data_IF_790316073472
#
_entry.id   IF_790316073472
#
_cell.length_a   1.000
_cell.length_b   1.000
_cell.length_c   1.000
_cell.angle_alpha   90.00
_cell.angle_beta   90.00
_cell.angle_gamma   90.00
#
_symmetry.space_group_name_H-M   'P 1'
#
loop_
_entity.id
_entity.type
_entity.pdbx_description
1 polymer ?
#
# COMPACT_ATOMS: atom_id res chain seq x y z
N UNK A 1 -27.89 -54.74 -13.00
CA UNK A 1 -27.23 -54.12 -14.10
C UNK A 1 -27.37 -52.47 -13.81
N UNK A 2 -26.64 -51.67 -13.12
CA UNK A 2 -27.04 -50.63 -12.84
C UNK A 2 -26.32 -49.34 -14.04
N UNK A 3 -27.32 -48.14 -13.44
CA UNK A 3 -26.94 -47.27 -14.72
C UNK A 3 -26.61 -46.03 -14.07
N UNK A 4 -25.31 -46.08 -14.77
CA UNK A 4 -23.88 -45.25 -14.54
C UNK A 4 -24.39 -43.70 -15.54
N UNK A 5 -25.23 -43.17 -14.37
CA UNK A 5 -25.13 -41.17 -15.30
C UNK A 5 -24.11 -40.85 -14.83
N UNK A 6 -23.52 -39.82 -16.00
CA UNK A 6 -22.43 -39.10 -15.95
C UNK A 6 -22.17 -37.87 -15.34
N UNK A 7 -21.17 -38.05 -13.96
CA UNK A 7 -21.38 -36.35 -13.32
C UNK A 7 -20.62 -35.51 -13.83
N UNK A 8 -21.45 -34.48 -13.89
CA UNK A 8 -21.27 -32.98 -14.47
C UNK A 8 -19.73 -32.40 -13.94
N UNK A 9 -19.06 -31.61 -13.93
CA UNK A 9 -18.07 -30.74 -13.19
C UNK A 9 -18.43 -29.61 -12.99
N UNK A 10 -18.28 -29.79 -11.44
CA UNK A 10 -18.74 -28.60 -10.91
C UNK A 10 -17.94 -27.57 -11.27
N UNK A 11 -18.28 -26.32 -11.39
CA UNK A 11 -17.66 -25.06 -11.51
C UNK A 11 -16.85 -24.42 -10.29
N UNK A 12 -15.76 -24.24 -10.13
CA UNK A 12 -15.11 -23.84 -9.03
C UNK A 12 -15.62 -22.07 -8.48
N UNK A 13 -16.58 -22.78 -7.39
CA UNK A 13 -17.12 -21.14 -6.72
C UNK A 13 -16.18 -20.13 -6.66
N UNK A 14 -16.49 -19.10 -7.39
CA UNK A 14 -16.02 -17.63 -7.21
C UNK A 14 -16.32 -17.33 -6.53
N UNK A 15 -16.03 -17.51 -4.98
CA UNK A 15 -16.29 -17.24 -3.77
C UNK A 15 -15.51 -15.49 -3.69
N UNK A 16 -16.22 -14.74 -4.26
CA UNK A 16 -16.23 -13.10 -3.95
C UNK A 16 -16.45 -13.43 -2.56
N UNK A 17 -14.36 -13.26 -2.23
CA UNK A 17 -14.22 -12.67 -0.90
C UNK A 17 -14.08 -11.15 -0.84
N UNK A 18 -15.54 -10.69 -0.16
CA UNK A 18 -15.16 -9.22 -0.09
C UNK A 18 -14.26 -9.00 0.88
N UNK A 19 -13.52 -8.05 -0.05
CA UNK A 19 -12.42 -7.62 0.55
C UNK A 19 -12.62 -6.41 1.42
N UNK A 20 -13.33 -5.42 1.28
CA UNK A 20 -13.74 -5.00 2.54
C UNK A 20 -14.87 -4.83 3.06
N UNK A 21 -15.09 -4.70 4.61
CA UNK A 21 -16.42 -5.35 5.19
C UNK A 21 -17.80 -4.61 5.04
N UNK A 22 -18.69 -5.04 4.93
CA UNK A 22 -19.81 -4.55 4.87
C UNK A 22 -20.16 -3.02 5.86
N UNK A 23 -19.42 -2.65 6.42
CA UNK A 23 -19.23 -1.94 7.60
C UNK A 23 -18.53 -0.63 7.54
N UNK A 24 -17.46 -0.13 6.45
CA UNK A 24 -17.07 1.05 6.36
C UNK A 24 -18.50 2.14 6.33
N UNK A 25 -19.12 1.94 6.72
CA UNK A 25 -21.07 2.88 7.32
C UNK A 25 -21.21 2.10 8.59
N UNK A 26 -21.17 1.09 8.75
CA UNK A 26 -21.67 0.73 9.67
C UNK A 26 -21.08 0.57 11.04
N UNK A 27 -19.52 1.13 10.69
CA UNK A 27 -18.70 0.73 11.97
C UNK A 27 -18.47 1.86 13.08
N UNK A 28 -19.08 2.88 12.33
CA UNK A 28 -19.13 3.91 12.97
C UNK A 28 -20.87 3.83 14.04
N UNK A 29 -21.05 3.43 13.38
CA UNK A 29 -23.22 2.80 13.86
C UNK A 29 -22.31 1.99 15.27
N UNK A 30 -22.59 0.52 14.64
CA UNK A 30 -22.08 -0.64 15.40
C UNK A 30 -20.97 -0.26 16.38
N UNK A 31 -20.35 0.30 16.40
CA UNK A 31 -19.21 0.72 17.22
C UNK A 31 -19.33 1.95 18.14
N UNK A 32 -20.44 2.57 17.90
CA UNK A 32 -21.12 3.31 19.00
C UNK A 32 -22.03 3.02 19.45
N UNK A 33 -22.72 1.63 19.46
CA UNK A 33 -23.44 0.87 19.66
C UNK A 33 -23.05 -0.02 20.40
N UNK A 34 -21.65 -0.71 20.43
CA UNK A 34 -21.21 -1.73 21.38
C UNK A 34 -20.56 -0.83 22.44
N UNK A 35 -19.88 0.18 22.53
CA UNK A 35 -19.62 1.06 23.52
C UNK A 35 -20.06 0.89 24.93
N UNK A 36 -21.36 0.58 24.91
CA UNK A 36 -22.49 1.14 26.34
C UNK A 36 -22.52 -0.75 26.64
N UNK A 37 -21.81 -1.80 25.98
CA UNK A 37 -21.85 -3.61 26.21
C UNK A 37 -20.69 -4.11 26.59
N UNK A 38 -20.23 -3.54 27.45
CA UNK A 38 -18.87 -4.61 27.77
C UNK A 38 -18.28 -4.81 29.23
N UNK A 39 -19.10 -6.31 29.46
CA UNK A 39 -18.95 -6.90 30.87
C UNK A 39 -18.34 -8.00 30.28
N UNK A 40 -17.53 -9.04 31.57
CA UNK A 40 -17.36 -10.03 31.36
C UNK A 40 -16.10 -10.92 30.29
N UNK A 41 -14.84 -10.33 30.24
CA UNK A 41 -14.11 -11.65 29.82
C UNK A 41 -12.88 -12.04 30.74
N UNK A 42 -12.97 -13.30 31.16
CA UNK A 42 -11.76 -14.12 32.24
C UNK A 42 -11.31 -14.78 31.28
N UNK A 43 -9.95 -14.77 31.15
CA UNK A 43 -9.53 -16.50 30.22
C UNK A 43 -7.91 -16.29 29.58
N UNK A 44 -7.15 -14.89 29.82
CA UNK A 44 -6.03 -15.17 29.86
C UNK A 44 -4.81 -15.23 30.77
N UNK A 45 -3.91 -16.67 30.86
CA UNK A 45 -2.89 -16.59 31.78
C UNK A 45 -2.00 -15.44 32.30
N UNK A 46 -2.16 -14.68 32.95
CA UNK A 46 -1.26 -13.42 33.56
C UNK A 46 0.22 -14.18 33.60
N UNK A 47 0.79 -14.41 33.31
CA UNK A 47 2.46 -14.64 33.25
C UNK A 47 3.03 -13.19 32.97
N UNK A 48 3.47 -12.67 33.90
CA UNK A 48 3.95 -11.34 33.42
C UNK A 48 4.76 -11.18 32.52
N UNK A 49 4.94 -10.55 31.18
CA UNK A 49 5.79 -11.23 30.47
C UNK A 49 7.15 -10.18 30.76
N UNK A 50 8.44 -10.74 30.20
CA UNK A 50 9.96 -9.79 30.31
C UNK A 50 9.47 -8.60 30.22
N UNK A 51 10.12 -7.49 29.81
CA UNK A 51 10.10 -6.15 30.23
C UNK A 51 10.74 -6.23 28.94
N UNK A 52 10.47 -4.54 28.00
CA UNK A 52 11.17 -4.13 26.97
C UNK A 52 12.37 -4.02 27.29
N UNK A 53 13.11 -3.83 26.58
CA UNK A 53 14.31 -3.32 25.73
C UNK A 53 14.24 -2.02 25.72
N UNK A 54 14.75 -0.98 26.10
CA UNK A 54 14.74 0.37 26.05
C UNK A 54 14.85 1.01 24.41
N UNK A 55 16.15 1.01 23.90
CA UNK A 55 15.77 0.33 22.25
C UNK A 55 14.24 0.10 21.68
N UNK A 56 14.12 -1.10 21.65
CA UNK A 56 13.17 -1.65 21.39
C UNK A 56 11.84 -0.91 21.99
N UNK A 57 11.59 -0.16 23.12
CA UNK A 57 10.48 0.79 23.37
C UNK A 57 10.51 1.92 22.50
N UNK A 58 11.61 2.36 22.30
CA UNK A 58 12.03 3.61 22.11
C UNK A 58 11.06 4.02 20.75
N UNK A 59 12.13 2.72 19.64
CA UNK A 59 11.71 2.50 18.65
C UNK A 59 9.76 2.08 17.74
N UNK A 60 9.45 1.27 19.09
CA UNK A 60 8.03 1.55 18.83
C UNK A 60 7.16 2.28 19.26
N UNK A 61 7.49 3.46 20.21
CA UNK A 61 7.38 4.57 20.63
C UNK A 61 7.41 5.86 19.06
N UNK A 62 8.01 5.52 18.33
CA UNK A 62 8.45 6.60 17.36
C UNK A 62 7.66 6.02 15.92
N UNK A 63 7.19 4.84 16.09
CA UNK A 63 6.50 4.35 15.06
C UNK A 63 4.99 4.44 15.23
N UNK A 64 4.48 3.91 16.35
CA UNK A 64 3.22 4.22 16.82
C UNK A 64 3.08 5.96 17.10
N UNK A 65 3.64 6.48 17.42
CA UNK A 65 3.78 8.38 17.62
C UNK A 65 3.61 8.69 15.73
N UNK A 66 4.30 8.04 14.92
CA UNK A 66 3.88 8.27 13.61
C UNK A 66 2.25 7.82 13.31
N UNK A 67 2.02 6.42 13.68
CA UNK A 67 0.69 6.25 13.83
C UNK A 67 -0.50 7.48 14.32
N UNK A 68 0.09 7.78 15.60
CA UNK A 68 -0.81 8.38 16.22
C UNK A 68 -0.48 10.00 15.93
N UNK A 69 0.56 10.47 15.70
CA UNK A 69 0.51 11.94 15.06
C UNK A 69 -0.76 12.03 14.30
N UNK A 70 -1.12 11.49 13.61
CA UNK A 70 -2.46 11.41 12.75
C UNK A 70 -3.48 11.65 13.85
N UNK A 71 -3.46 10.66 14.95
CA UNK A 71 -4.48 10.48 16.31
C UNK A 71 -4.10 11.58 16.75
N UNK A 72 -3.49 12.58 17.14
CA UNK A 72 -3.43 13.48 18.12
C UNK A 72 -3.21 13.40 19.19
N UNK A 73 -2.69 12.24 19.78
CA UNK A 73 -2.70 12.03 21.11
C UNK A 73 -1.73 11.07 21.09
N UNK A 74 -0.39 11.31 21.25
CA UNK A 74 0.90 10.82 20.88
C UNK A 74 1.36 10.15 22.82
N UNK A 75 1.54 11.18 23.46
CA UNK A 75 1.79 11.05 25.05
C UNK A 75 1.13 9.73 25.68
N UNK A 76 0.14 9.96 26.03
CA UNK A 76 -0.32 8.42 26.83
C UNK A 76 -0.67 7.52 26.66
N UNK A 77 -0.63 7.08 24.98
CA UNK A 77 -0.69 5.89 24.33
C UNK A 77 0.42 5.44 24.29
N UNK A 78 1.16 6.47 24.30
CA UNK A 78 3.08 5.65 23.58
C UNK A 78 3.65 5.07 25.42
N UNK A 79 3.27 5.19 26.56
CA UNK A 79 3.73 4.89 27.65
C UNK A 79 2.13 3.96 27.81
N UNK A 80 1.30 3.97 27.47
CA UNK A 80 0.33 2.41 27.50
C UNK A 80 1.05 1.64 27.06
N UNK A 81 0.80 1.32 25.74
CA UNK A 81 1.44 0.39 24.73
C UNK A 81 2.80 -0.10 24.94
N UNK A 82 3.48 1.11 25.82
CA UNK A 82 4.82 0.55 26.43
C UNK A 82 5.24 -0.48 27.24
N UNK A 83 3.89 -0.46 28.44
CA UNK A 83 3.44 -1.54 29.20
C UNK A 83 3.05 -2.60 29.04
N UNK A 84 2.17 -2.74 27.75
CA UNK A 84 1.25 -3.75 27.22
C UNK A 84 1.77 -4.94 26.09
N UNK A 85 2.98 -4.05 25.37
CA UNK A 85 3.64 -4.89 24.42
C UNK A 85 4.58 -5.49 24.46
N UNK A 86 4.52 -6.68 23.43
CA UNK A 86 5.44 -7.60 24.01
C UNK A 86 6.41 -7.78 22.75
N UNK A 87 7.55 -8.21 22.90
CA UNK A 87 8.38 -8.51 21.68
C UNK A 87 8.52 -9.43 21.53
N UNK A 88 8.12 -9.97 20.12
CA UNK A 88 8.31 -11.82 19.97
C UNK A 88 9.68 -11.86 19.22
N UNK A 89 10.56 -12.79 19.09
CA UNK A 89 11.58 -13.36 18.30
C UNK A 89 11.38 -14.00 17.18
N UNK A 90 11.49 -13.64 15.79
CA UNK A 90 11.28 -14.35 15.00
C UNK A 90 12.56 -15.08 14.27
N UNK A 91 12.13 -16.23 14.23
CA UNK A 91 13.60 -17.18 13.00
C UNK A 91 13.93 -16.63 11.76
N UNK A 92 14.73 -16.54 10.89
CA UNK A 92 15.03 -16.44 9.56
C UNK A 92 13.60 -17.33 8.65
N UNK A 93 13.33 -17.07 7.60
CA UNK A 93 12.35 -17.74 6.79
C UNK A 93 11.05 -18.08 7.98
N UNK A 94 10.90 -17.68 8.80
CA UNK A 94 9.41 -17.73 9.37
C UNK A 94 8.54 -16.40 9.09
N UNK A 95 7.38 -16.79 9.09
CA UNK A 95 6.61 -16.01 8.23
C UNK A 95 5.70 -14.75 10.04
N UNK A 96 5.87 -13.61 9.39
CA UNK A 96 5.76 -12.52 10.08
C UNK A 96 3.76 -12.47 10.21
N UNK A 97 3.63 -12.62 8.75
CA UNK A 97 1.78 -13.02 8.35
C UNK A 97 1.50 -13.81 7.19
N UNK A 98 0.72 -14.52 6.89
CA UNK A 98 0.78 -14.68 5.35
C UNK A 98 -0.69 -14.63 4.57
N UNK A 99 -0.75 -13.95 4.08
CA UNK A 99 -2.04 -13.66 3.01
C UNK A 99 -2.96 -14.66 3.29
N UNK A 100 -4.22 -13.71 3.27
CA UNK A 100 -5.46 -14.62 3.62
C UNK A 100 -6.03 -15.14 5.20
N UNK A 101 -5.01 -14.52 5.62
CA UNK A 101 -4.76 -15.29 7.00
C UNK A 101 -6.52 -13.67 7.93
N UNK A 102 -6.48 -14.52 8.72
CA UNK A 102 -7.15 -13.06 9.85
C UNK A 102 -6.20 -11.79 10.25
N UNK A 103 -7.02 -10.38 10.10
CA UNK A 103 -6.12 -9.67 10.56
C UNK A 103 -6.47 -8.80 11.52
N UNK A 104 -6.51 -8.67 12.67
CA UNK A 104 -6.81 -8.00 14.07
C UNK A 104 -5.26 -7.17 14.77
N UNK A 105 -4.43 -7.23 13.92
CA UNK A 105 -2.64 -6.64 14.76
C UNK A 105 -1.83 -5.72 13.83
N UNK A 106 -1.27 -5.26 13.98
CA UNK A 106 -0.29 -4.22 13.51
C UNK A 106 1.46 -4.84 14.33
N UNK A 107 1.61 -4.90 12.99
CA UNK A 107 3.41 -5.77 13.72
C UNK A 107 4.25 -4.62 13.08
N UNK A 108 5.09 -4.19 14.19
CA UNK A 108 6.50 -3.29 14.60
C UNK A 108 7.53 -3.80 13.85
N UNK A 109 8.37 -4.05 13.20
CA UNK A 109 9.72 -4.28 13.33
C UNK A 109 10.80 -3.90 14.22
N UNK A 110 10.95 -4.52 15.12
CA UNK A 110 11.97 -3.75 16.02
C UNK A 110 13.48 -4.02 16.04
N UNK A 111 13.86 -4.88 15.27
CA UNK A 111 15.48 -5.64 14.91
C UNK A 111 15.08 -6.25 13.37
N UNK A 112 16.36 -6.44 12.57
CA UNK A 112 16.19 -7.40 11.66
C UNK A 112 15.41 -6.86 10.64
N UNK A 113 15.38 -7.49 9.52
CA UNK A 113 14.81 -7.13 7.95
C UNK A 113 13.38 -8.58 7.78
N UNK A 114 12.99 -7.94 7.32
CA UNK A 114 11.67 -9.10 6.61
C UNK A 114 11.58 -8.83 5.13
N UNK A 115 10.84 -9.51 4.36
CA UNK A 115 10.59 -9.22 2.69
C UNK A 115 9.24 -9.90 2.48
N UNK A 116 8.78 -8.85 2.11
CA UNK A 116 6.95 -8.13 1.28
C UNK A 116 6.77 -9.56 0.14
N UNK A 117 5.95 -10.29 0.04
CA UNK A 117 5.22 -10.94 -1.12
C UNK A 117 3.71 -10.71 -1.49
N UNK A 118 3.93 -10.10 -2.40
CA UNK A 118 2.66 -10.22 -3.36
C UNK A 118 2.37 -11.60 -3.79
N UNK A 119 0.91 -12.11 -4.20
CA UNK A 119 0.30 -13.32 -4.65
C UNK A 119 0.94 -13.80 -5.55
N UNK A 120 0.96 -12.48 -6.88
CA UNK A 120 1.48 -12.54 -8.73
C UNK A 120 2.64 -12.30 -8.96
N UNK A 121 3.24 -11.06 -8.27
CA UNK A 121 4.37 -10.51 -8.50
C UNK A 121 5.47 -11.34 -7.51
N UNK A 122 5.18 -12.01 -6.36
CA UNK A 122 6.14 -12.62 -6.05
C UNK A 122 6.67 -11.12 -4.46
N UNK A 123 7.79 -11.39 -4.53
CA UNK A 123 8.55 -10.23 -3.44
C UNK A 123 8.66 -8.83 -4.01
N UNK A 124 7.92 -7.99 -3.49
CA UNK A 124 7.88 -6.59 -3.76
C UNK A 124 8.75 -5.62 -2.79
N UNK A 125 9.08 -6.24 -1.65
CA UNK A 125 9.81 -5.13 -0.93
C UNK A 125 10.64 -5.74 -0.03
N UNK A 126 11.25 -4.81 1.20
CA UNK A 126 12.11 -5.18 2.19
C UNK A 126 11.69 -4.21 3.02
N UNK A 127 11.31 -4.61 4.16
CA UNK A 127 10.84 -4.06 5.24
C UNK A 127 12.36 -4.26 6.45
N UNK A 128 12.42 -3.01 7.43
CA UNK A 128 13.75 -2.84 8.00
C UNK A 128 13.29 -2.36 9.64
N UNK A 129 14.00 -2.16 10.58
CA UNK A 129 13.74 -1.05 11.75
C UNK A 129 12.81 -0.34 11.60
N UNK A 130 11.82 -0.40 12.04
CA UNK A 130 10.81 0.65 12.50
C UNK A 130 9.60 0.83 11.10
N UNK A 131 9.87 -0.06 10.35
CA UNK A 131 8.33 -0.21 9.61
C UNK A 131 7.50 -0.85 10.37
N UNK A 132 6.28 -0.45 9.74
CA UNK A 132 5.15 -0.90 10.21
C UNK A 132 4.55 -1.91 9.11
N UNK A 133 3.13 -3.34 9.58
CA UNK A 133 2.56 -3.98 8.85
C UNK A 133 1.09 -4.34 9.65
N UNK A 134 -0.07 -3.99 9.28
CA UNK A 134 -1.20 -4.31 9.43
C UNK A 134 -1.58 -3.15 10.07
N UNK A 135 -1.67 -1.69 9.82
CA UNK A 135 -2.49 -0.62 10.04
C UNK A 135 -4.00 -0.75 9.75
N UNK A 136 -4.49 -1.23 8.40
CA UNK A 136 -5.54 -1.42 8.15
C UNK A 136 -6.47 -2.27 8.76
N UNK A 137 -5.80 -3.15 9.35
CA UNK A 137 -6.15 -4.37 10.05
C UNK A 137 -6.32 -3.91 11.72
N UNK A 138 -5.11 -3.35 12.19
CA UNK A 138 -5.17 -2.74 13.43
C UNK A 138 -6.66 -1.80 13.91
N UNK A 139 -6.77 -0.87 12.55
CA UNK A 139 -8.34 0.18 12.47
C UNK A 139 -9.78 -0.46 12.30
N UNK A 140 -9.50 -2.53 11.85
CA UNK A 140 -10.51 -3.18 11.83
C UNK A 140 -11.40 -2.71 10.08
N UNK A 141 -10.60 -2.16 9.46
CA UNK A 141 -11.31 -1.85 8.16
C UNK A 141 -10.95 -2.66 7.25
N UNK A 142 -9.78 -3.86 7.24
CA UNK A 142 -9.69 -5.15 6.55
C UNK A 142 -9.36 -6.42 7.90
N UNK A 143 -10.32 -7.63 7.35
CA UNK A 143 -10.51 -8.57 8.32
C UNK A 143 -9.25 -9.42 7.66
N UNK A 144 -8.34 -9.29 6.75
CA UNK A 144 -7.64 -10.49 6.16
C UNK A 144 -6.46 -9.92 5.60
N UNK A 145 -5.18 -10.45 6.15
CA UNK A 145 -4.18 -9.86 5.85
C UNK A 145 -3.92 -9.65 4.03
N UNK A 146 -3.59 -8.78 3.49
CA UNK A 146 -3.02 -8.67 2.50
C UNK A 146 -1.83 -8.57 1.40
N UNK A 147 -0.85 -9.29 2.22
CA UNK A 147 0.17 -9.77 1.63
C UNK A 147 0.95 -10.90 3.14
N UNK A 148 1.70 -11.59 2.41
CA UNK A 148 2.91 -12.62 3.22
C UNK A 148 3.61 -11.83 3.53
N UNK A 149 4.63 -11.72 4.94
CA UNK A 149 5.52 -10.92 5.30
C UNK A 149 6.46 -12.29 5.97
N UNK A 150 7.88 -12.65 5.09
CA UNK A 150 8.66 -13.44 6.05
C UNK A 150 9.69 -12.91 6.47
N UNK A 151 10.24 -13.26 7.79
CA UNK A 151 11.81 -12.74 8.01
C UNK A 151 13.05 -13.25 7.37
N UNK A 152 13.71 -12.09 7.11
CA UNK A 152 14.69 -12.33 6.08
C UNK A 152 16.42 -13.53 7.08
N UNK A 153 16.24 -12.78 8.29
CA UNK A 153 16.96 -13.17 9.63
C UNK A 153 16.53 -13.15 10.66
N UNK A 154 17.06 -13.34 12.38
CA UNK A 154 16.39 -13.58 13.13
C UNK A 154 15.79 -11.91 12.85
N UNK A 155 14.46 -11.56 13.43
CA UNK A 155 13.87 -10.26 13.90
C UNK A 155 13.36 -9.96 15.18
N UNK A 156 13.05 -9.29 15.98
CA UNK A 156 12.36 -8.66 16.73
C UNK A 156 11.09 -7.68 16.30
N UNK A 157 10.16 -8.19 16.87
CA UNK A 157 8.69 -8.10 16.53
C UNK A 157 8.02 -7.19 17.78
N UNK A 158 7.06 -6.53 17.55
CA UNK A 158 6.32 -6.14 18.76
C UNK A 158 4.53 -6.27 17.62
N UNK A 159 4.02 -7.07 18.44
CA UNK A 159 2.64 -6.74 18.02
C UNK A 159 1.70 -5.71 18.71
N UNK A 160 1.06 -5.48 17.80
CA UNK A 160 -0.17 -4.06 18.66
C UNK A 160 -1.36 -4.79 18.19
N UNK A 161 -1.99 -5.86 19.24
CA UNK A 161 -3.94 -5.96 18.64
C UNK A 161 -4.66 -5.15 19.16
N UNK A 162 -5.59 -5.26 17.82
CA UNK A 162 -6.97 -4.41 18.42
C UNK A 162 -7.68 -4.43 19.78
N UNK A 163 -7.44 -5.67 20.22
CA UNK A 163 -7.92 -5.94 21.56
C UNK A 163 -7.64 -5.22 22.48
N UNK A 164 -6.50 -5.24 22.29
CA UNK A 164 -5.55 -4.42 24.00
C UNK A 164 -5.88 -2.58 23.53
N UNK A 165 -6.55 -2.46 22.50
CA UNK A 165 -6.72 -0.97 22.26
C UNK A 165 -8.24 -0.24 22.21
N UNK A 166 -8.87 -1.87 22.42
CA UNK A 166 -10.40 -1.68 22.90
C UNK A 166 -10.43 -2.09 24.45
N UNK A 167 -9.45 -2.39 24.75
CA UNK A 167 -9.25 -2.25 26.49
C UNK A 167 -9.15 -1.24 27.44
N UNK A 168 -8.25 -0.54 26.57
CA UNK A 168 -7.39 0.96 26.60
C UNK A 168 -8.53 1.83 27.48
N UNK A 169 -7.89 2.62 28.72
CA UNK A 169 -9.05 3.72 29.34
C UNK A 169 -9.54 4.94 28.76
N UNK A 170 -7.93 5.24 27.66
CA UNK A 170 -7.83 6.56 26.72
C UNK A 170 -9.04 6.69 26.32
N UNK A 171 -10.23 7.35 26.30
CA UNK A 171 -11.17 7.70 25.90
C UNK A 171 -10.87 8.27 24.51
N UNK A 172 -9.38 9.39 24.43
CA UNK A 172 -8.98 10.04 23.21
C UNK A 172 -8.36 9.12 22.50
N UNK A 173 -8.04 8.27 22.84
CA UNK A 173 -6.55 7.05 21.90
C UNK A 173 -8.39 6.52 21.07
N UNK A 174 -9.20 6.14 21.67
CA UNK A 174 -10.34 5.65 20.83
C UNK A 174 -10.53 6.47 19.99
N UNK A 175 -11.27 7.40 20.18
CA UNK A 175 -11.86 8.75 19.54
C UNK A 175 -11.41 8.96 18.07
N UNK A 176 -9.60 8.92 18.48
CA UNK A 176 -9.00 9.21 17.48
C UNK A 176 -8.65 8.33 16.58
N UNK A 177 -8.36 6.99 16.81
CA UNK A 177 -8.37 5.74 16.14
C UNK A 177 -9.56 5.50 15.32
N UNK A 178 -10.83 6.01 15.82
CA UNK A 178 -12.41 5.84 14.99
C UNK A 178 -12.34 6.66 13.84
N UNK A 179 -11.70 8.55 14.15
CA UNK A 179 -11.45 9.33 13.53
C UNK A 179 -10.49 8.72 12.14
N UNK A 180 -9.09 8.41 12.78
CA UNK A 180 -8.57 7.89 11.53
C UNK A 180 -9.06 6.82 10.52
N UNK A 181 -9.85 5.55 11.27
CA UNK A 181 -10.58 5.11 10.50
C UNK A 181 -11.84 5.37 9.68
N UNK A 182 -12.20 6.56 9.97
CA UNK A 182 -13.58 7.19 9.35
C UNK A 182 -12.52 7.62 7.79
N UNK A 183 -11.34 8.69 8.19
CA UNK A 183 -10.62 9.15 7.08
C UNK A 183 -10.38 8.04 6.01
N UNK A 184 -9.89 7.02 6.41
CA UNK A 184 -9.60 5.79 5.94
C UNK A 184 -10.46 5.90 4.70
N UNK A 185 -11.67 5.58 5.35
CA UNK A 185 -12.78 4.83 4.60
C UNK A 185 -13.11 5.73 3.65
N UNK A 186 -13.53 7.34 4.23
CA UNK A 186 -13.13 8.46 2.95
C UNK A 186 -12.19 7.96 1.89
N UNK A 187 -10.89 7.80 2.22
CA UNK A 187 -9.76 8.26 1.09
C UNK A 187 -10.06 6.72 0.29
N UNK A 188 -10.67 5.42 0.76
CA UNK A 188 -10.78 4.36 0.08
C UNK A 188 -12.07 4.85 -0.93
N UNK A 189 -13.27 5.22 -0.41
CA UNK A 189 -14.49 5.26 -1.34
C UNK A 189 -14.01 6.53 -2.21
N UNK A 190 -13.20 7.44 -2.06
CA UNK A 190 -12.80 8.64 -3.45
C UNK A 190 -11.67 7.65 -3.71
N UNK A 191 -11.06 6.69 -3.87
CA UNK A 191 -9.66 5.85 -4.53
C UNK A 191 -8.43 7.39 -4.35
N UNK A 192 -8.50 7.30 -3.23
CA UNK A 192 -7.19 8.75 -3.02
C UNK A 192 -5.98 8.25 -2.83
N UNK A 193 -4.74 8.10 -3.03
CA UNK A 193 -4.53 9.18 -4.29
C UNK A 193 -4.74 9.11 -5.36
N UNK A 194 -4.96 8.03 -5.98
CA UNK A 194 -4.66 7.65 -7.36
C UNK A 194 -5.54 7.70 -8.21
N UNK A 195 -7.03 8.49 -7.87
CA UNK A 195 -7.64 9.46 -8.21
C UNK A 195 -7.53 10.60 -8.68
N UNK A 196 -6.41 11.16 -8.00
CA UNK A 196 -5.75 12.62 -8.43
C UNK A 196 -5.26 12.52 -9.27
N UNK A 197 -4.46 11.71 -10.27
CA UNK A 197 -3.48 10.97 -11.25
C UNK A 197 -4.17 10.95 -11.80
N UNK A 198 -3.58 11.17 -13.70
CA UNK A 198 -4.08 11.12 -14.69
C UNK A 198 -4.50 9.83 -15.02
N UNK A 199 -4.85 8.72 -14.40
CA UNK A 199 -4.35 7.29 -14.80
C UNK A 199 -5.47 6.28 -15.24
N UNK A 200 -6.84 7.09 -15.06
CA UNK A 200 -8.19 6.51 -15.40
C UNK A 200 -8.87 5.40 -14.59
N UNK A 201 -8.53 5.59 -14.01
CA UNK A 201 -8.55 4.31 -12.56
C UNK A 201 -10.08 4.18 -12.67
N UNK A 202 -10.98 3.18 -13.00
CA UNK A 202 -12.63 2.87 -13.03
C UNK A 202 -13.21 3.77 -10.98
N UNK A 203 -14.49 4.24 -11.32
CA UNK A 203 -15.30 4.50 -10.51
C UNK A 203 -15.09 2.87 -9.69
N UNK A 204 -14.93 2.77 -8.30
CA UNK A 204 -15.22 1.39 -7.59
C UNK A 204 -13.73 0.67 -7.82
N UNK A 205 -12.82 0.65 -8.76
CA UNK A 205 -11.66 0.20 -8.80
C UNK A 205 -11.23 0.10 -7.76
N UNK A 206 -11.52 -1.87 -7.05
CA UNK A 206 -10.91 -2.23 -5.48
C UNK A 206 -9.65 -1.89 -4.99
N UNK A 207 -8.40 -2.07 -6.42
CA UNK A 207 -7.10 -1.76 -5.85
C UNK A 207 -7.11 -0.63 -5.42
N UNK A 208 -7.96 0.64 -6.29
CA UNK A 208 -7.51 1.74 -6.16
C UNK A 208 -8.12 2.30 -4.37
N UNK A 209 -9.12 1.50 -4.39
CA UNK A 209 -9.75 1.82 -2.93
C UNK A 209 -9.12 1.14 -1.75
N UNK A 210 -8.04 0.17 -1.98
CA UNK A 210 -7.58 -0.66 -1.36
C UNK A 210 -6.42 -0.27 -1.14
N UNK A 211 -5.67 0.76 -2.02
CA UNK A 211 -4.35 2.10 -1.90
C UNK A 211 -4.49 2.58 -0.89
N UNK A 212 -6.20 3.31 -0.97
CA UNK A 212 -6.53 4.54 -0.12
C UNK A 212 -6.59 4.33 0.76
N UNK A 213 -6.69 3.16 1.35
CA UNK A 213 -6.80 2.20 2.91
C UNK A 213 -5.10 2.38 3.34
N UNK A 214 -3.87 2.27 2.62
CA UNK A 214 -2.91 2.32 3.10
C UNK A 214 -2.13 3.34 3.51
N UNK A 215 -2.37 4.67 2.34
CA UNK A 215 -2.13 5.79 1.81
C UNK A 215 -2.27 6.51 2.60
N UNK A 216 -0.82 7.26 3.28
CA UNK A 216 -0.76 7.54 4.45
C UNK A 216 -0.95 9.67 4.38
N UNK A 217 -1.90 10.09 4.64
CA UNK A 217 -2.74 11.36 4.55
C UNK A 217 -1.86 12.43 4.81
N UNK A 218 -1.62 13.29 4.44
CA UNK A 218 -0.34 14.80 4.60
C UNK A 218 -1.15 16.10 4.39
N UNK A 219 -1.40 16.38 5.58
CA UNK A 219 -1.95 18.27 5.76
C UNK A 219 -0.80 19.15 5.87
N UNK A 220 -0.83 19.98 4.96
CA UNK A 220 -0.01 21.13 4.68
C UNK A 220 -0.46 22.24 5.21
N UNK A 221 0.01 23.09 5.90
CA UNK A 221 -0.25 24.76 5.56
C UNK A 221 0.70 25.49 4.95
N UNK A 222 0.52 26.93 4.74
CA UNK A 222 0.95 27.55 4.36
C UNK A 222 2.47 27.61 4.86
N UNK A 223 3.75 27.20 4.30
CA UNK A 223 4.71 27.12 4.50
C UNK A 223 5.31 25.96 5.13
N UNK A 224 4.14 25.20 5.38
CA UNK A 224 5.08 23.99 6.01
C UNK A 224 5.93 23.23 4.66
N UNK A 225 6.67 22.32 5.48
CA UNK A 225 7.60 21.19 4.68
C UNK A 225 7.08 20.21 4.29
N UNK A 226 7.12 19.01 3.18
CA UNK A 226 6.84 17.55 3.40
C UNK A 226 8.11 17.03 2.67
N UNK A 227 8.82 16.48 4.02
CA UNK A 227 10.12 15.74 3.93
C UNK A 227 10.35 14.56 3.88
N UNK A 228 10.75 14.18 2.02
CA UNK A 228 10.61 13.77 1.46
C UNK A 228 11.43 12.06 2.38
N UNK A 229 10.95 11.37 1.74
CA UNK A 229 11.56 9.94 2.71
C UNK A 229 13.00 9.49 1.35
N UNK A 230 13.73 8.81 2.12
CA UNK A 230 14.46 8.11 1.01
C UNK A 230 14.10 6.68 0.69
N UNK A 231 14.73 6.04 -0.21
CA UNK A 231 14.36 4.97 -0.87
C UNK A 231 14.85 3.51 0.43
N UNK A 232 16.00 3.87 1.49
CA UNK A 232 16.63 3.47 2.68
C UNK A 232 15.42 3.81 3.51
N UNK A 233 14.54 4.38 3.50
CA UNK A 233 13.49 4.14 4.84
C UNK A 233 13.02 3.13 5.15
N UNK A 234 12.80 2.51 6.80
CA UNK A 234 12.66 1.12 7.33
C UNK A 234 10.89 0.72 6.17
N UNK A 235 10.38 1.32 5.53
CA UNK A 235 8.76 0.82 4.94
C UNK A 235 9.80 1.04 3.11
N UNK A 236 10.52 1.05 3.07
CA UNK A 236 10.89 0.58 1.79
C UNK A 236 10.94 2.33 0.85
N UNK A 237 10.85 2.32 -0.32
CA UNK A 237 10.73 3.91 -0.96
C UNK A 237 8.92 4.15 -1.14
N UNK A 238 8.75 5.12 -0.90
CA UNK A 238 8.12 6.12 -1.22
C UNK A 238 7.50 7.10 -2.44
N UNK A 239 6.78 6.85 -2.97
CA UNK A 239 6.13 8.32 -3.79
C UNK A 239 4.78 8.92 -2.55
N UNK A 240 5.09 10.02 -3.12
CA UNK A 240 3.61 11.62 -2.67
C UNK A 240 2.90 11.90 -3.27
N UNK A 241 1.98 12.00 -3.93
CA UNK A 241 0.61 12.54 -4.67
C UNK A 241 0.22 13.80 -3.78
N UNK A 242 0.52 15.34 -4.35
CA UNK A 242 0.17 16.20 -4.45
C UNK A 242 -1.43 15.80 -4.76
N UNK A 243 -2.68 16.35 -3.98
CA UNK A 243 -4.48 15.77 -4.69
C UNK A 243 -4.98 17.50 -4.29
N UNK A 244 -4.40 18.12 -3.91
CA UNK A 244 -5.05 19.63 -3.44
C UNK A 244 -3.86 20.41 -3.22
N UNK A 245 -4.21 21.87 -3.43
CA UNK A 245 -2.94 23.21 -3.33
C UNK A 245 -2.11 23.72 -4.42
N UNK A 246 -1.29 24.43 -3.89
CA UNK A 246 0.25 24.26 -4.91
C UNK A 246 1.50 24.30 -3.54
N UNK A 247 2.23 23.90 -4.14
CA UNK A 247 3.94 23.63 -3.31
C UNK A 247 4.69 24.42 -4.39
N UNK A 248 5.76 24.21 -3.72
CA UNK A 248 7.17 24.53 -4.50
C UNK A 248 8.11 23.28 -4.25
N UNK A 249 9.06 22.72 -5.23
CA UNK A 249 9.82 21.69 -5.06
C UNK A 249 10.99 22.73 -4.90
N UNK A 250 12.35 22.70 -4.07
CA UNK A 250 13.11 23.26 -3.67
C UNK A 250 14.29 22.81 -3.54
N UNK A 251 15.45 22.74 -3.21
CA UNK A 251 16.53 22.25 -2.73
C UNK A 251 16.84 22.66 -1.13
N UNK A 252 17.13 21.99 -0.11
CA UNK A 252 17.28 22.21 1.48
C UNK A 252 17.99 23.33 1.79
N UNK A 253 18.32 24.51 0.46
CA UNK A 253 19.62 25.53 0.31
C UNK A 253 18.59 26.40 -0.10
N UNK A 254 16.56 26.60 0.20
CA UNK A 254 16.04 27.15 -0.30
C UNK A 254 15.61 27.62 -2.12
N UNK A 255 16.95 26.89 -2.73
CA UNK A 255 16.65 27.19 -4.05
C UNK A 255 15.59 26.84 -4.64
N UNK A 256 14.44 26.90 -5.65
CA UNK A 256 13.33 26.94 -6.29
C UNK A 256 13.76 26.05 -7.34
N UNK A 257 13.01 24.67 -7.89
CA UNK A 257 13.48 23.91 -8.60
C UNK A 257 12.20 23.76 -9.88
N UNK A 258 11.08 23.63 -8.91
CA UNK A 258 9.77 23.59 -10.30
C UNK A 258 8.49 23.83 -9.38
N UNK A 259 7.22 24.17 -9.54
CA UNK A 259 5.87 24.27 -8.97
C UNK A 259 5.30 22.79 -8.68
N UNK A 260 4.77 22.85 -8.04
CA UNK A 260 3.64 21.56 -8.26
C UNK A 260 2.50 22.15 -7.68
N UNK A 261 1.45 21.37 -8.40
CA UNK A 261 0.17 21.55 -8.25
C UNK A 261 -0.62 19.85 -8.10
N UNK A 262 -2.05 20.20 -7.81
CA UNK A 262 -2.96 19.19 -7.61
C UNK A 262 -2.76 18.02 -8.67
N UNK A 263 -2.84 17.26 -8.26
CA UNK A 263 -2.22 15.78 -9.81
C UNK A 263 -1.02 15.63 -9.94
N UNK A 264 -0.22 16.14 -8.82
CA UNK A 264 1.32 16.17 -9.33
C UNK A 264 2.10 14.47 -8.22
N UNK A 265 2.66 13.98 -9.16
CA UNK A 265 3.40 12.57 -8.52
C UNK A 265 4.90 13.01 -8.02
N UNK A 266 4.58 12.56 -6.87
CA UNK A 266 6.36 13.27 -6.51
C UNK A 266 7.53 11.58 -5.79
N UNK A 267 7.98 11.47 -6.44
CA UNK A 267 9.43 10.60 -6.08
C UNK A 267 10.25 10.96 -5.02
N UNK A 268 9.53 10.30 -3.62
CA UNK A 268 10.27 11.20 -2.58
C UNK A 268 11.57 10.28 -2.57
N UNK A 269 12.03 9.14 -2.76
CA UNK A 269 13.19 8.65 -2.55
C UNK A 269 14.65 9.60 -3.69
N UNK A 270 13.90 10.08 -4.81
CA UNK A 270 14.74 11.08 -6.04
C UNK A 270 14.88 12.38 -5.32
N UNK A 271 14.09 12.98 -4.37
CA UNK A 271 13.95 14.04 -4.04
C UNK A 271 14.73 14.24 -2.65
N UNK A 272 14.96 13.36 -1.54
CA UNK A 272 15.72 12.84 -0.81
C UNK A 272 17.48 12.52 -1.17
N UNK A 273 17.68 11.47 -1.95
CA UNK A 273 18.89 11.69 -2.77
C UNK A 273 19.65 13.02 -3.10
N UNK A 274 18.81 14.27 -3.46
CA UNK A 274 19.00 15.02 -4.03
C UNK A 274 19.14 16.55 -2.95
N UNK A 275 18.51 15.94 -1.55
CA UNK A 275 18.89 16.85 -0.72
C UNK A 275 17.44 17.98 -1.03
N UNK A 276 16.20 17.73 -1.68
CA UNK A 276 15.27 18.38 -2.04
C UNK A 276 14.03 18.44 -1.39
N UNK A 277 13.15 19.54 -0.87
CA UNK A 277 11.98 19.18 0.26
C UNK A 277 10.83 19.98 -1.06
N UNK A 278 10.05 19.61 -0.17
CA UNK A 278 8.56 20.22 -0.61
C UNK A 278 8.13 21.40 0.03
N UNK A 279 7.98 22.41 -0.28
CA UNK A 279 6.99 23.31 0.62
C UNK A 279 5.86 24.06 0.18
N UNK A 280 4.99 24.10 1.18
CA UNK A 280 3.54 24.42 1.14
C UNK A 280 3.21 25.81 0.21
N UNK A 281 3.19 26.31 -0.46
CA UNK A 281 2.36 27.67 -0.78
C UNK A 281 1.18 28.25 -0.54
N UNK A 282 0.00 27.02 -0.51
CA UNK A 282 -1.06 27.25 -0.34
C UNK A 282 -1.45 26.51 0.74
N UNK A 283 -2.90 26.16 1.05
CA UNK A 283 -2.93 24.48 1.85
C UNK A 283 -2.94 23.82 0.97
N UNK A 284 -2.44 22.69 1.30
CA UNK A 284 -2.07 21.24 0.70
C UNK A 284 -2.42 20.13 1.30
N UNK A 285 -2.88 19.64 0.65
CA UNK A 285 -2.82 17.75 0.74
C UNK A 285 -2.31 17.03 -0.18
N UNK A 286 -1.67 16.27 0.47
CA UNK A 286 -0.71 15.26 -0.06
C UNK A 286 -1.37 13.77 0.28
N UNK A 287 -0.81 12.90 0.09
CA UNK A 287 -0.85 11.15 0.07
C UNK A 287 0.60 10.90 -0.07
N UNK A 288 0.84 10.06 1.08
CA UNK A 288 2.12 9.55 0.35
C UNK A 288 2.18 7.93 0.72
N UNK A 289 2.29 6.86 -0.62
CA UNK A 289 2.47 5.42 -0.43
C UNK A 289 3.68 4.91 -0.44
N UNK A 290 3.60 3.78 0.32
CA UNK A 290 4.83 2.67 0.01
C UNK A 290 4.48 2.14 -0.97
N UNK A 291 5.70 1.87 -1.36
CA UNK A 291 5.90 1.39 -3.24
C UNK A 291 5.39 -0.03 -2.84
N UNK A 292 5.65 -0.88 -2.05
CA UNK A 292 5.76 -2.23 -1.59
C UNK A 292 3.18 -2.46 -1.65
N UNK A 293 2.98 -1.49 -0.56
CA UNK A 293 1.64 -1.47 -0.76
C UNK A 293 0.76 -1.30 -1.87
N UNK A 294 1.47 -0.55 -2.91
CA UNK A 294 1.01 -0.47 -4.46
C UNK A 294 1.30 -1.74 -4.99
N UNK A 295 2.11 -2.23 -5.34
CA UNK A 295 2.89 -3.56 -5.84
C UNK A 295 1.98 -5.06 -4.80
N UNK A 296 1.58 -4.50 -3.57
CA UNK A 296 0.75 -6.00 -2.65
C UNK A 296 -0.70 -5.81 -3.91
N UNK A 297 -1.62 -4.45 -3.85
CA UNK A 297 -2.64 -4.09 -4.09
C UNK A 297 -3.01 -4.92 -5.69
N UNK A 298 -1.88 -4.30 -6.24
CA UNK A 298 -1.80 -4.50 -7.93
C UNK A 298 -1.60 -5.83 -8.47
N UNK A 299 -0.97 -6.47 -7.51
CA UNK A 299 -0.89 -7.96 -7.68
C UNK A 299 -1.94 -9.10 -7.09
N UNK A 300 -2.56 -8.58 -6.17
CA UNK A 300 -4.07 -9.14 -6.12
C UNK A 300 -4.83 -9.09 -6.88
N UNK A 301 -4.86 -8.07 -8.25
CA UNK A 301 -5.92 -8.00 -9.18
C UNK A 301 -5.58 -7.40 -10.68
N UNK A 302 -5.48 -8.85 -11.40
CA UNK A 302 -4.68 -8.32 -12.77
C UNK A 302 -5.60 -7.27 -13.36
N UNK A 303 -6.57 -6.82 -13.16
CA UNK A 303 -7.54 -5.83 -14.28
C UNK A 303 -7.03 -3.89 -13.69
N UNK A 304 -6.35 -4.00 -13.01
CA UNK A 304 -5.56 -2.96 -12.43
C UNK A 304 -4.06 -2.65 -13.32
N UNK A 305 -4.06 -3.82 -13.82
CA UNK A 305 -2.61 -3.47 -14.61
C UNK A 305 -2.27 -2.49 -15.57
N UNK A 306 -3.94 -2.17 -16.09
CA UNK A 306 -3.45 -1.34 -16.99
C UNK A 306 -3.52 0.24 -16.54
N UNK A 307 -4.05 0.54 -15.76
CA UNK A 307 -3.81 1.65 -14.80
C UNK A 307 -2.61 1.58 -13.99
N UNK A 308 -2.15 0.68 -13.35
CA UNK A 308 -0.63 0.33 -12.99
C UNK A 308 0.64 0.71 -13.96
N UNK A 309 0.44 0.33 -15.11
CA UNK A 309 1.54 0.56 -16.29
C UNK A 309 1.77 1.90 -16.92
N UNK A 310 0.43 2.58 -16.40
CA UNK A 310 0.08 4.17 -16.74
C UNK A 310 1.13 5.06 -15.72
N UNK A 311 0.98 4.28 -14.81
CA UNK A 311 1.34 5.07 -12.92
C UNK A 311 2.57 4.84 -13.11
N UNK A 312 3.60 3.37 -13.62
CA UNK A 312 5.03 3.27 -14.18
C UNK A 312 5.60 4.15 -15.09
N UNK A 313 4.49 4.65 -16.03
CA UNK A 313 5.43 5.60 -17.47
C UNK A 313 5.00 7.26 -16.93
N UNK A 314 4.51 7.42 -15.56
CA UNK A 314 4.05 8.99 -15.05
C UNK A 314 5.43 8.93 -14.13
N UNK A 315 5.58 8.28 -13.26
CA UNK A 315 6.73 7.75 -12.69
C UNK A 315 7.89 7.91 -13.35
N UNK A 316 8.35 7.16 -14.39
CA UNK A 316 9.63 7.42 -15.23
C UNK A 316 9.75 9.20 -15.97
N UNK A 317 8.20 9.46 -16.50
CA UNK A 317 8.09 10.46 -17.26
C UNK A 317 8.96 11.63 -15.67
N UNK A 318 8.07 11.58 -14.54
CA UNK A 318 8.49 12.72 -13.76
C UNK A 318 10.11 12.71 -13.11
N UNK A 319 10.73 11.73 -13.29
CA UNK A 319 12.01 10.69 -12.94
C UNK A 319 12.87 11.71 -14.02
N UNK A 320 12.74 11.71 -14.93
CA UNK A 320 13.74 12.04 -16.28
C UNK A 320 13.36 13.58 -16.25
N UNK A 321 12.18 14.25 -16.01
CA UNK A 321 12.08 15.69 -15.85
C UNK A 321 13.14 16.20 -15.07
N UNK A 322 12.79 15.31 -13.99
CA UNK A 322 13.02 16.59 -12.45
C UNK A 322 14.46 15.97 -12.20
N UNK A 323 15.63 14.64 -12.93
CA UNK A 323 16.98 14.42 -12.34
C UNK A 323 17.59 15.75 -12.71
N UNK A 324 17.58 15.93 -14.02
CA UNK A 324 18.68 17.16 -14.48
C UNK A 324 19.00 18.62 -13.46
N UNK A 325 17.17 18.77 -13.51
CA UNK A 325 16.65 19.66 -12.43
C UNK A 325 17.41 20.03 -11.35
N UNK A 326 17.64 18.59 -10.39
CA UNK A 326 18.11 18.49 -9.07
C UNK A 326 19.13 18.41 -9.01
N UNK A 327 20.26 17.69 -9.78
CA UNK A 327 21.58 17.72 -10.14
C UNK A 327 22.43 19.03 -10.60
N UNK A 328 21.64 19.99 -11.39
CA UNK A 328 21.77 20.97 -11.70
C UNK A 328 21.94 22.19 -10.37
N UNK A 329 20.73 21.96 -9.62
CA UNK A 329 20.37 23.15 -7.85
C UNK A 329 21.41 22.49 -7.14
N UNK A 330 21.68 21.34 -7.48
CA UNK A 330 22.59 20.62 -6.14
C UNK A 330 24.47 21.46 -6.26
N UNK A 331 24.99 21.16 -7.73
CA UNK A 331 25.85 21.40 -7.81
C UNK A 331 26.25 23.28 -7.79
N UNK A 332 24.82 23.73 -7.77
CA UNK A 332 25.19 25.25 -7.26
C UNK A 332 25.48 25.52 -5.78
N UNK A 333 24.61 24.85 -4.96
CA UNK A 333 24.13 24.66 -3.54
C UNK A 333 25.52 24.61 -3.29
N UNK A 334 26.57 23.92 -3.93
CA UNK A 334 28.26 23.70 -3.32
C UNK A 334 29.03 24.61 -3.67
N UNK A 335 29.00 25.27 -4.78
CA UNK A 335 29.49 26.45 -5.23
C UNK A 335 29.43 27.92 -4.09
N UNK A 336 28.33 28.00 -3.66
CA UNK A 336 27.68 29.22 -2.92
C UNK A 336 28.55 28.61 -1.25
N UNK A 337 28.54 27.66 -1.23
CA UNK A 337 28.84 27.03 0.21
C UNK A 337 30.51 27.63 0.30
N UNK A 338 31.24 27.55 -0.77
CA UNK A 338 32.28 27.52 -0.70
C UNK A 338 33.57 28.83 -0.69
N UNK A 339 32.43 29.68 -0.63
CA UNK A 339 32.64 31.46 -0.61
C UNK A 339 32.88 32.35 0.50
N UNK A 340 31.74 31.22 1.56
CA UNK A 340 31.43 31.53 2.78
C UNK A 340 32.17 30.51 3.71
N UNK A 341 33.45 30.75 4.14
CA UNK A 341 34.64 29.92 5.10
C UNK A 341 34.75 30.40 6.40
N UNK A 342 33.35 30.60 6.71
CA UNK A 342 33.46 30.54 8.69
C UNK A 342 34.29 29.23 9.12
N UNK A 343 35.14 29.08 9.99
CA UNK A 343 35.38 28.02 10.78
C UNK A 343 34.38 27.21 11.71
N UNK A 344 34.27 26.14 11.35
CA UNK A 344 33.90 25.22 12.17
C UNK A 344 32.16 24.79 12.56
N UNK A 345 31.67 24.06 12.37
CA UNK A 345 30.68 23.08 13.10
C UNK A 345 30.73 21.69 11.96
N UNK A 346 30.93 20.14 12.17
CA UNK A 346 31.09 19.14 11.71
C UNK A 346 29.39 18.52 11.92
N UNK A 347 28.57 18.39 11.21
CA UNK A 347 26.98 18.02 11.39
C UNK A 347 27.39 16.44 11.89
N UNK A 348 26.37 16.11 12.89
CA UNK A 348 26.91 14.83 12.80
C UNK A 348 26.62 13.61 11.96
N UNK A 349 27.70 12.83 10.96
CA UNK A 349 27.39 12.04 9.72
C UNK A 349 26.08 10.63 10.51
N UNK A 350 24.99 10.69 10.08
CA UNK A 350 23.56 9.76 10.18
C UNK A 350 24.71 8.74 10.08
N UNK A 351 24.47 7.41 10.75
CA UNK A 351 24.73 6.31 10.40
C UNK A 351 23.95 5.61 8.65
N UNK A 352 25.09 5.59 7.85
CA UNK A 352 25.15 4.90 6.71
C UNK A 352 24.57 3.44 6.93
N UNK A 353 23.56 2.83 6.39
CA UNK A 353 22.63 1.62 6.61
C UNK A 353 23.32 0.99 5.16
N UNK A 354 24.10 0.09 4.79
CA UNK A 354 25.17 -0.42 4.30
C UNK A 354 24.15 -1.63 3.28
N UNK A 355 23.44 -2.24 4.03
CA UNK A 355 22.62 -3.08 2.88
C UNK A 355 21.96 -1.91 1.70
N UNK A 356 22.35 -1.78 0.77
CA UNK A 356 22.04 -1.49 -0.29
C UNK A 356 20.53 -2.31 -0.29
N UNK A 357 19.46 -1.44 -0.27
CA UNK A 357 17.83 -1.86 -1.26
C UNK A 357 17.96 -2.76 -1.89
N UNK A 358 18.00 -4.39 -2.44
CA UNK A 358 18.24 -4.88 -3.24
C UNK A 358 17.38 -4.60 -4.16
N UNK A 359 18.29 -4.42 -5.56
CA UNK A 359 17.29 -3.45 -6.67
C UNK A 359 15.85 -3.48 -6.86
N UNK A 360 15.16 -2.81 -6.60
CA UNK A 360 13.51 -2.69 -6.71
C UNK A 360 13.36 -3.50 -7.96
N UNK A 361 13.43 -4.47 -7.99
CA UNK A 361 13.65 -5.68 -9.41
C UNK A 361 12.67 -4.83 -10.33
N UNK A 362 13.43 -4.29 -11.80
CA UNK A 362 12.60 -4.22 -12.80
C UNK A 362 11.49 -5.52 -13.17
N UNK A 363 9.99 -5.74 -12.44
CA UNK A 363 9.48 -6.48 -13.13
C UNK A 363 9.40 -7.09 -14.46
N UNK A 364 10.07 -6.64 -14.94
CA UNK A 364 9.95 -6.76 -16.55
C UNK A 364 10.51 -8.50 -16.98
N UNK A 365 11.36 -8.70 -15.55
CA UNK A 365 11.70 -9.84 -15.18
C UNK A 365 11.19 -10.97 -15.52
N UNK A 366 9.02 -10.87 -15.19
CA UNK A 366 8.26 -11.67 -15.19
C UNK A 366 7.91 -11.86 -16.79
N UNK A 367 8.27 -10.75 -17.84
CA UNK A 367 7.66 -11.45 -19.04
C UNK A 367 8.26 -12.79 -19.81
N UNK A 368 8.77 -13.52 -19.20
CA UNK A 368 9.69 -14.79 -19.93
C UNK A 368 8.58 -16.18 -18.92
N UNK A 369 7.91 -16.35 -19.12
CA UNK A 369 7.70 -18.03 -19.20
C UNK A 369 7.23 -18.20 -20.41
N UNK A 370 7.93 -18.83 -21.26
CA UNK A 370 7.12 -19.59 -22.97
C UNK A 370 6.48 -19.81 -22.33
N UNK A 371 5.41 -19.47 -23.60
CA UNK A 371 4.29 -20.13 -23.95
C UNK A 371 4.71 -21.90 -24.66
N UNK A 372 4.86 -22.32 -24.16
CA UNK A 372 5.17 -24.07 -24.50
C UNK A 372 4.19 -24.04 -26.02
N UNK A 373 5.60 -24.11 -27.46
CA UNK A 373 5.01 -24.21 -28.53
C UNK A 373 4.52 -25.51 -28.41
N UNK A 374 2.91 -25.91 -29.17
CA UNK A 374 2.37 -27.12 -29.27
C UNK A 374 2.49 -26.73 -31.09
N UNK A 375 3.11 -28.26 -31.16
CA UNK A 375 3.63 -28.38 -32.64
C UNK A 375 2.95 -28.32 -34.07
N UNK A 376 2.67 -27.91 -34.66
CA UNK A 376 1.75 -28.18 -35.74
C UNK A 376 2.05 -29.57 -36.81
N UNK A 377 2.72 -30.47 -36.30
CA UNK A 377 2.92 -31.57 -37.02
C UNK A 377 2.00 -33.45 -36.61
N UNK A 378 1.13 -33.00 -35.41
CA UNK A 378 0.75 -34.27 -34.80
C UNK A 378 -0.85 -34.11 -35.56
N UNK A 379 -1.59 -33.10 -36.31
CA UNK A 379 -2.70 -32.98 -37.25
C UNK A 379 -2.45 -34.21 -38.09
N UNK A 380 -1.65 -34.63 -38.44
CA UNK A 380 -1.83 -35.50 -39.70
C UNK A 380 -1.39 -36.91 -39.21
N UNK A 381 -2.30 -38.14 -38.99
CA UNK A 381 -2.76 -39.38 -39.17
C UNK A 381 -3.87 -39.69 -38.37
N UNK A 382 -5.15 -39.76 -38.90
CA UNK A 382 -6.14 -40.94 -38.92
C UNK A 382 -7.42 -40.13 -40.23
N UNK A 383 -6.98 -40.77 -41.15
CA UNK A 383 -7.77 -40.83 -42.33
C UNK A 383 -8.66 -42.10 -42.69
N UNK A 384 -9.81 -42.29 -42.73
CA UNK A 384 -10.28 -42.61 -43.70
C UNK A 384 -11.88 -42.42 -44.08
N UNK A 385 -12.18 -41.91 -45.08
CA UNK A 385 -13.40 -42.32 -46.30
C UNK A 385 -14.94 -43.22 -45.71
N UNK A 386 -15.90 -42.85 -46.61
CA UNK A 386 -16.17 -41.74 -47.31
C UNK A 386 -18.11 -41.86 -47.36
N UNK A 387 -18.62 -40.97 -48.19
CA UNK A 387 -19.89 -41.40 -49.02
C UNK A 387 -21.27 -40.92 -48.62
N UNK A 388 -22.29 -39.90 -49.17
CA UNK A 388 -23.45 -39.95 -48.56
C UNK A 388 -23.92 -38.80 -49.09
N UNK A 389 -24.67 -38.77 -51.06
CA UNK A 389 -25.56 -37.46 -51.19
C UNK A 389 -26.42 -37.18 -50.93
N UNK A 390 -27.03 -36.76 -50.91
CA UNK A 390 -28.34 -35.74 -51.54
C UNK A 390 -29.16 -34.65 -50.84
N UNK A 391 -29.61 -33.56 -52.01
CA UNK A 391 -30.68 -32.71 -52.51
C UNK A 391 -30.96 -31.60 -51.09
N UNK A 392 -31.45 -30.21 -51.67
CA UNK A 392 -32.46 -29.49 -51.38
C UNK A 392 -33.94 -29.88 -51.62
N UNK A 393 -34.56 -29.33 -51.08
CA UNK A 393 -35.26 -27.83 -51.39
C UNK A 393 -35.46 -26.91 -50.43
N UNK A 394 -35.26 -25.42 -51.14
CA UNK A 394 -36.37 -24.54 -50.42
C UNK A 394 -37.88 -24.67 -51.06
N UNK A 395 -38.65 -23.77 -50.40
CA UNK A 395 -39.36 -22.60 -49.73
C UNK A 395 -40.07 -22.32 -48.57
N UNK A 396 -40.37 -21.51 -47.66
CA UNK A 396 -41.30 -20.28 -46.92
C UNK A 396 -41.20 -19.67 -46.08
N UNK A 397 -41.50 -18.53 -46.55
CA UNK A 397 -42.30 -17.48 -46.06
C UNK A 397 -42.91 -16.64 -44.97
N UNK A 398 -43.11 -15.51 -44.90
CA UNK A 398 -43.61 -14.86 -43.72
C UNK A 398 -42.68 -13.24 -42.97
N UNK A 399 -42.92 -12.98 -43.40
CA UNK A 399 -43.33 -11.18 -42.87
C UNK A 399 -42.84 -10.77 -41.76
N UNK A 400 -42.51 -9.68 -41.94
CA UNK A 400 -43.16 -7.78 -41.72
C UNK A 400 -42.23 -7.37 -40.29
N UNK A 401 -41.79 -6.16 -40.27
CA UNK A 401 -42.37 -5.03 -39.57
C UNK A 401 -41.77 -4.84 -38.35
N UNK A 402 -40.81 -4.01 -37.51
CA UNK A 402 -40.92 -2.39 -37.57
C UNK A 402 -39.13 -2.07 -37.93
N UNK A 403 -39.05 -1.27 -38.14
CA UNK A 403 -38.41 0.14 -37.26
C UNK A 403 -39.01 0.64 -36.22
N UNK A 404 -37.92 0.62 -35.94
CA UNK A 404 -38.19 2.46 -34.35
C UNK A 404 -36.47 3.08 -34.23
N UNK A 405 -36.37 4.48 -34.81
CA UNK A 405 -35.75 5.01 -35.10
C UNK A 405 -36.50 5.99 -34.20
N UNK A 406 -35.53 6.83 -33.04
CA UNK A 406 -35.35 8.01 -32.12
C UNK A 406 -34.16 8.57 -32.29
N UNK A 407 -34.98 10.18 -32.56
CA UNK A 407 -34.16 11.19 -32.45
C UNK A 407 -34.44 12.36 -30.90
N UNK A 408 -33.46 12.50 -30.56
CA UNK A 408 -33.70 14.23 -30.29
C UNK A 408 -34.66 14.62 -29.07
N UNK A 409 -33.94 14.72 -28.03
CA UNK A 409 -33.41 16.20 -27.52
C UNK A 409 -31.99 16.33 -26.81
#
# INVERSE_FOLDING_TARGET
MGEDSPLSPGSPAEQDVQLLSPSAANYVKVKLERLGEVESFRGLSLDPPPPVDLPAQRLAEAALTRLLAYARAPGELATFLATELHVTKLRAKSALCVLGEPADSLFILVDGYARVYSKEIGPVGVLGPGAMVGTTALLGLLHVRTCTVLALQECAVIEVRQDILERTKFRRIKESLLLLAYERCQQSQQLMPMAALPLGIPAGDACGALLGLHAERVDLAPGDVLWPFPDSHPSGPHFSVLVSGTADLEMASGKPITRLRAGSYIPEGLLAENGALVRANSTCLAYRVPQYDLLVTVGSQPECREWYDRCRGLEQQVRQSLLPRLRNAKSDSRSASRTLSSPSRRPAKAPVCVLKAPPVFPVEAIRKSPARRRDPREMRRSASKPEGRLRTPTPGSGARLLRGVWHGT
#
